data_IF_878090237990
#
_entry.id   IF_878090237990
#
_cell.length_a   1.000
_cell.length_b   1.000
_cell.length_c   1.000
_cell.angle_alpha   90.00
_cell.angle_beta   90.00
_cell.angle_gamma   90.00
#
_symmetry.space_group_name_H-M   'P 1'
#
loop_
_entity.id
_entity.type
_entity.pdbx_description
1 polymer ?
#
# COMPACT_ATOMS: atom_id res chain seq x y z
N UNK A 1 -6.77 -16.37 -10.31
CA UNK A 1 -5.74 -17.04 -9.78
C UNK A 1 -6.17 -18.96 -9.29
N UNK A 2 -5.69 -20.05 -9.93
CA UNK A 2 -6.05 -20.85 -9.42
C UNK A 2 -5.73 -21.42 -8.14
N UNK A 3 -7.07 -21.62 -7.91
CA UNK A 3 -7.00 -22.57 -6.38
C UNK A 3 -5.64 -23.34 -6.26
N UNK A 4 -4.16 -23.11 -5.48
CA UNK A 4 -2.92 -23.62 -5.21
C UNK A 4 -2.05 -22.85 -5.60
N UNK A 5 -2.57 -21.19 -6.33
CA UNK A 5 -1.30 -20.59 -6.54
C UNK A 5 -0.48 -20.02 -5.37
N UNK A 6 0.56 -20.12 -4.83
CA UNK A 6 1.59 -19.31 -4.23
C UNK A 6 2.36 -18.45 -4.07
N UNK A 7 1.72 -17.67 -5.38
CA UNK A 7 2.44 -16.46 -5.58
C UNK A 7 1.39 -15.33 -4.98
N UNK A 8 2.36 -14.18 -4.14
CA UNK A 8 2.30 -13.25 -3.97
C UNK A 8 1.77 -12.39 -4.21
N UNK A 9 0.83 -11.62 -3.90
CA UNK A 9 -0.05 -10.52 -4.57
C UNK A 9 0.28 -9.59 -3.91
N UNK A 10 0.90 -8.45 -4.76
CA UNK A 10 1.35 -7.16 -5.22
C UNK A 10 0.48 -5.96 -5.36
N UNK A 11 -0.29 -5.28 -4.40
CA UNK A 11 -0.97 -4.03 -4.89
C UNK A 11 -0.11 -2.89 -4.99
N UNK A 12 0.12 -2.23 -6.49
CA UNK A 12 0.77 -0.74 -6.74
C UNK A 12 0.13 0.00 -6.42
N UNK A 13 0.32 1.19 -5.67
CA UNK A 13 -0.66 2.10 -5.91
C UNK A 13 -0.34 3.40 -5.60
N UNK A 14 -0.35 4.27 -6.63
CA UNK A 14 0.11 5.72 -6.59
C UNK A 14 -0.58 6.90 -6.57
N UNK A 15 -1.80 6.39 -6.64
CA UNK A 15 -3.24 7.56 -6.04
C UNK A 15 -2.98 8.70 -7.41
N UNK A 16 -3.02 7.74 -8.83
CA UNK A 16 -3.38 8.73 -10.31
C UNK A 16 -2.03 9.30 -10.74
N UNK A 17 -1.27 9.27 -9.89
CA UNK A 17 0.31 9.66 -10.38
C UNK A 17 0.87 8.93 -11.15
N UNK A 18 0.84 8.47 -12.30
CA UNK A 18 1.90 8.02 -13.17
C UNK A 18 2.86 7.66 -12.57
N UNK A 19 3.67 6.23 -12.55
CA UNK A 19 4.52 5.81 -11.45
C UNK A 19 6.13 5.98 -12.14
N UNK A 20 5.64 7.09 -13.25
CA UNK A 20 6.96 6.80 -14.42
C UNK A 20 7.17 5.60 -14.84
N UNK A 21 8.21 5.19 -16.15
CA UNK A 21 8.57 4.28 -16.89
C UNK A 21 9.42 3.37 -15.63
N UNK A 22 9.41 2.38 -15.52
CA UNK A 22 10.83 1.57 -15.27
C UNK A 22 11.79 1.63 -16.25
N UNK A 23 12.77 1.67 -15.79
CA UNK A 23 14.38 1.34 -16.34
C UNK A 23 14.84 -0.15 -15.37
N UNK A 24 14.78 -1.02 -15.99
CA UNK A 24 15.19 -1.86 -15.67
C UNK A 24 16.49 -2.17 -16.23
N UNK A 25 17.70 -2.14 -15.45
CA UNK A 25 19.29 -1.99 -15.52
C UNK A 25 19.52 -3.48 -15.84
N UNK A 26 18.41 -4.57 -15.30
CA UNK A 26 18.73 -6.20 -15.00
C UNK A 26 17.64 -6.83 -14.90
N UNK A 27 17.31 -7.94 -15.22
CA UNK A 27 15.86 -8.71 -15.63
C UNK A 27 15.97 -9.16 -14.02
N UNK A 28 15.23 -8.67 -13.22
CA UNK A 28 14.39 -9.66 -12.17
C UNK A 28 13.82 -10.72 -12.18
N UNK A 29 13.89 -11.92 -11.83
CA UNK A 29 13.09 -12.60 -11.48
C UNK A 29 12.01 -12.04 -10.82
N UNK A 30 10.36 -12.74 -11.01
CA UNK A 30 10.03 -11.75 -9.76
C UNK A 30 8.99 -13.02 -10.26
N UNK A 31 9.06 -13.99 -10.57
CA UNK A 31 7.97 -14.95 -10.76
C UNK A 31 7.21 -15.35 -9.34
N UNK A 32 7.13 -15.51 -8.52
CA UNK A 32 6.75 -15.79 -6.75
C UNK A 32 5.56 -14.85 -6.29
N UNK A 33 5.39 -13.45 -7.81
CA UNK A 33 5.19 -12.44 -7.65
C UNK A 33 3.72 -12.36 -8.48
N UNK A 34 2.73 -11.70 -8.17
CA UNK A 34 1.92 -10.89 -9.17
C UNK A 34 1.54 -9.52 -8.76
N UNK A 35 1.46 -9.13 -9.62
CA UNK A 35 1.19 -7.20 -9.78
C UNK A 35 0.09 -6.93 -9.91
N UNK A 36 -1.04 -5.97 -9.19
CA UNK A 36 -2.39 -5.65 -10.06
C UNK A 36 -1.72 -4.11 -9.51
N UNK A 37 -2.69 -2.87 -10.49
CA UNK A 37 -2.34 -2.07 -10.13
C UNK A 37 -3.31 -0.97 -11.71
N UNK A 38 -3.48 0.24 -11.15
CA UNK A 38 -4.35 1.15 -11.59
C UNK A 38 -4.13 1.85 -13.07
N UNK A 39 -2.47 1.57 -13.43
CA UNK A 39 -1.90 1.74 -14.31
C UNK A 39 -1.50 1.03 -15.26
N UNK A 40 -1.49 1.21 -16.70
CA UNK A 40 -0.86 -0.03 -17.57
C UNK A 40 0.54 -0.57 -17.07
N UNK A 41 0.71 -1.56 -17.03
CA UNK A 41 2.08 -2.44 -16.86
C UNK A 41 3.01 -1.98 -17.35
N UNK A 42 4.04 -1.58 -16.42
CA UNK A 42 5.24 -0.98 -16.83
C UNK A 42 6.34 -1.95 -17.27
N UNK A 43 7.09 -0.83 -18.27
CA UNK A 43 7.35 -0.94 -19.83
C UNK A 43 9.12 -2.05 -18.70
N UNK A 44 9.24 -3.25 -19.37
CA UNK A 44 10.28 -3.77 -19.09
C UNK A 44 10.00 -4.48 -17.60
N UNK A 45 8.77 -5.07 -17.08
CA UNK A 45 8.31 -5.40 -15.72
C UNK A 45 7.98 -7.02 -16.15
N UNK A 46 8.58 -8.35 -16.44
CA UNK A 46 8.89 -9.30 -16.50
C UNK A 46 7.44 -9.61 -16.20
N UNK A 47 7.07 -9.79 -14.55
CA UNK A 47 6.18 -10.35 -13.85
C UNK A 47 4.80 -9.98 -14.53
N UNK A 48 3.90 -10.67 -14.02
CA UNK A 48 2.38 -10.76 -14.13
C UNK A 48 1.64 -9.39 -13.67
N UNK A 49 0.81 -8.31 -14.56
CA UNK A 49 -0.17 -7.43 -13.98
C UNK A 49 -1.30 -7.65 -14.09
N UNK A 50 -2.15 -7.57 -13.03
CA UNK A 50 -3.02 -7.49 -13.45
C UNK A 50 -3.78 -5.84 -13.42
N UNK A 51 -4.03 -5.60 -14.81
CA UNK A 51 -4.75 -3.76 -15.03
C UNK A 51 -6.33 -4.09 -14.02
N UNK A 52 -6.67 -3.06 -12.73
CA UNK A 52 -7.49 -2.87 -12.12
C UNK A 52 -8.54 -1.74 -12.81
N UNK A 53 -7.94 -1.25 -13.91
CA UNK A 53 -8.89 -0.11 -14.74
C UNK A 53 -8.98 1.25 -13.61
N UNK A 54 -9.46 2.31 -14.32
CA UNK A 54 -9.46 3.47 -13.12
C UNK A 54 -10.97 3.30 -12.86
N UNK A 55 -12.19 2.39 -12.58
CA UNK A 55 -13.07 2.32 -12.04
C UNK A 55 -13.49 1.13 -11.82
N UNK A 56 -12.91 0.01 -11.28
CA UNK A 56 -13.25 -1.26 -10.47
C UNK A 56 -14.62 -1.17 -9.57
N UNK A 57 -15.13 -0.02 -9.29
CA UNK A 57 -16.27 0.50 -8.40
C UNK A 57 -16.31 -0.45 -7.01
N UNK A 58 -14.54 -0.25 -6.50
CA UNK A 58 -14.68 -0.57 -5.19
C UNK A 58 -13.55 -0.65 -4.40
N UNK A 59 -14.04 0.26 -3.13
CA UNK A 59 -13.23 0.86 -2.40
C UNK A 59 -11.49 0.49 -2.65
N UNK A 60 -10.70 1.19 -2.11
CA UNK A 60 -9.34 0.56 -2.61
C UNK A 60 -8.80 -0.49 -1.08
N UNK A 61 -9.67 0.46 0.03
CA UNK A 61 -9.60 -0.75 1.19
C UNK A 61 -9.57 -1.73 0.78
N UNK A 62 -10.61 -2.51 -0.15
CA UNK A 62 -10.77 -4.31 -0.05
C UNK A 62 -9.87 -4.60 -1.32
N UNK A 63 -8.96 -3.63 -2.23
CA UNK A 63 -7.86 -4.44 -2.81
C UNK A 63 -6.94 -4.31 -2.01
N UNK A 64 -6.68 -3.56 -0.99
CA UNK A 64 -6.02 -3.45 0.07
C UNK A 64 -6.00 -4.77 0.88
N UNK A 65 -7.18 -5.20 1.09
CA UNK A 65 -7.38 -6.57 2.28
C UNK A 65 -7.26 -7.83 1.51
N UNK A 66 -7.19 -7.81 -0.26
CA UNK A 66 -7.06 -8.74 -0.82
C UNK A 66 -5.58 -9.19 -1.28
N UNK A 67 -4.40 -8.57 -1.13
CA UNK A 67 -2.87 -8.39 -1.51
C UNK A 67 -2.20 -8.78 -0.05
N UNK A 68 -1.26 -9.50 -0.45
CA UNK A 68 -0.04 -9.83 0.43
C UNK A 68 0.72 -8.26 1.03
N UNK A 69 1.00 -7.51 -0.04
CA UNK A 69 1.75 -6.31 0.41
C UNK A 69 1.48 -5.66 -0.44
N UNK A 70 1.81 -3.73 -0.23
CA UNK A 70 1.31 -2.96 -0.63
C UNK A 70 2.21 -2.07 -1.35
N UNK A 71 2.58 -1.60 -2.77
CA UNK A 71 3.89 -0.58 -2.89
C UNK A 71 3.16 0.82 -3.08
N UNK A 72 4.13 1.78 -2.69
CA UNK A 72 3.03 3.18 -2.60
C UNK A 72 3.92 4.55 -2.20
N UNK A 73 3.51 5.52 -2.18
CA UNK A 73 3.72 6.60 -1.12
C UNK A 73 3.24 6.69 -0.31
N UNK A 74 4.31 7.26 0.72
CA UNK A 74 3.46 8.11 1.93
C UNK A 74 2.80 8.88 1.92
N UNK A 75 1.32 8.45 2.19
CA UNK A 75 0.50 9.12 2.28
C UNK A 75 -0.85 9.01 3.46
N UNK A 76 -1.44 9.57 3.69
CA UNK A 76 -2.95 9.23 4.50
C UNK A 76 -3.47 7.98 4.26
N UNK A 77 -4.14 7.92 3.56
CA UNK A 77 -5.23 7.33 3.01
C UNK A 77 -4.40 5.92 3.10
N UNK A 78 -3.63 5.68 1.85
CA UNK A 78 -2.95 4.34 1.92
C UNK A 78 -2.50 3.58 3.52
N UNK A 79 -1.62 4.08 3.70
CA UNK A 79 -0.78 4.32 5.21
C UNK A 79 -2.10 3.76 6.19
N UNK A 80 -3.12 4.75 6.65
CA UNK A 80 -4.10 4.40 7.72
C UNK A 80 -4.56 2.54 7.09
N UNK A 81 -5.02 2.81 5.91
CA UNK A 81 -5.74 1.72 5.20
C UNK A 81 -4.66 0.22 4.99
N UNK A 82 -3.32 0.36 4.94
CA UNK A 82 -2.44 -0.73 5.53
C UNK A 82 -2.34 -1.31 6.81
N UNK A 83 -2.57 -0.27 7.58
CA UNK A 83 -2.49 -0.47 9.04
C UNK A 83 -3.97 -1.62 9.43
N UNK A 84 -5.21 -0.33 9.14
CA UNK A 84 -6.30 -1.72 9.01
C UNK A 84 -6.26 -2.91 8.82
N UNK A 85 -6.04 -2.96 7.52
CA UNK A 85 -5.77 -4.43 6.69
C UNK A 85 -5.02 -5.30 6.90
N UNK A 86 -3.90 -4.66 7.80
CA UNK A 86 -2.79 -5.56 8.22
C UNK A 86 -1.58 -5.80 7.78
N UNK A 87 -1.27 -4.87 6.63
CA UNK A 87 -0.98 -5.57 5.44
C UNK A 87 0.68 -4.81 5.58
N UNK A 88 1.83 -4.62 4.91
CA UNK A 88 2.61 -4.45 5.09
C UNK A 88 2.94 -3.42 3.96
N UNK A 89 3.53 -2.15 4.10
CA UNK A 89 3.49 -1.66 3.21
C UNK A 89 5.22 -1.13 2.53
N UNK A 90 5.62 -1.50 1.27
CA UNK A 90 6.84 -0.98 0.72
C UNK A 90 6.91 0.49 -0.28
N UNK A 91 7.15 1.33 0.86
CA UNK A 91 7.16 3.05 0.11
C UNK A 91 8.32 3.75 -0.80
N UNK A 92 7.94 4.51 -1.59
CA UNK A 92 8.90 5.18 -1.68
C UNK A 92 9.46 6.51 -1.49
N UNK A 93 10.15 6.59 -0.55
CA UNK A 93 10.36 8.27 0.20
C UNK A 93 10.27 9.18 -0.97
N UNK A 94 9.70 10.15 -0.37
CA UNK A 94 9.29 11.80 -1.02
C UNK A 94 9.58 12.73 0.28
N UNK A 95 10.26 13.75 -0.50
CA UNK A 95 10.83 14.50 0.87
C UNK A 95 9.29 16.14 0.67
N UNK A 96 8.39 15.74 -0.36
CA UNK A 96 7.96 17.46 -0.82
C UNK A 96 7.18 17.72 0.51
N UNK A 97 6.65 17.08 1.38
CA UNK A 97 5.63 16.79 2.43
C UNK A 97 6.13 16.97 3.82
N UNK A 98 5.80 17.85 4.72
CA UNK A 98 6.43 18.06 6.16
C UNK A 98 6.20 16.92 7.10
N UNK A 99 4.56 16.37 6.75
CA UNK A 99 4.03 15.04 7.46
C UNK A 99 4.56 13.91 7.30
N UNK A 100 5.31 13.68 6.45
CA UNK A 100 5.77 12.40 6.02
C UNK A 100 6.49 11.90 6.91
N UNK A 101 7.94 12.24 7.67
CA UNK A 101 8.33 11.99 9.09
C UNK A 101 7.46 10.92 9.92
N UNK A 102 6.26 11.57 10.26
CA UNK A 102 5.23 11.43 11.48
C UNK A 102 4.10 10.16 10.38
N UNK A 103 3.61 10.30 9.52
CA UNK A 103 3.49 9.22 9.10
C UNK A 103 3.88 8.10 8.71
N UNK A 104 5.43 8.30 8.48
CA UNK A 104 6.21 7.11 8.10
C UNK A 104 6.68 6.73 9.59
N UNK A 105 7.03 7.13 10.69
CA UNK A 105 7.20 6.88 11.73
C UNK A 105 6.33 6.40 12.85
N UNK A 106 4.90 6.64 12.49
CA UNK A 106 3.94 5.89 12.85
C UNK A 106 3.59 5.07 12.32
N UNK A 107 3.34 4.29 11.15
CA UNK A 107 3.14 2.94 10.98
C UNK A 107 4.66 2.38 10.88
N UNK A 108 5.97 2.55 10.70
CA UNK A 108 6.90 2.18 11.69
C UNK A 108 6.91 1.22 12.51
N UNK A 109 6.33 2.59 14.03
CA UNK A 109 6.01 2.29 14.95
C UNK A 109 4.88 1.11 15.57
N UNK A 110 3.90 1.42 14.81
CA UNK A 110 2.63 0.69 14.79
C UNK A 110 2.21 -0.49 14.24
N UNK A 111 2.79 -0.75 12.78
CA UNK A 111 2.77 -1.56 11.88
C UNK A 111 4.03 -2.03 11.03
N UNK A 112 3.82 -2.48 9.78
CA UNK A 112 5.15 -2.73 8.86
C UNK A 112 5.21 -1.91 7.65
N UNK A 113 6.27 -0.76 7.71
CA UNK A 113 6.97 -0.26 6.76
C UNK A 113 8.13 -0.37 6.41
N UNK A 114 8.58 0.06 5.07
CA UNK A 114 9.62 -0.31 4.61
C UNK A 114 9.95 0.52 3.81
N UNK A 115 11.13 1.56 3.25
CA UNK A 115 11.29 1.91 2.05
C UNK A 115 12.00 0.88 1.29
N UNK A 116 11.53 1.81 0.18
CA UNK A 116 12.70 0.95 -1.04
C UNK A 116 13.17 2.53 -1.99
N UNK A 117 14.76 2.15 -2.08
CA UNK A 117 15.20 3.54 -2.94
C UNK A 117 14.32 3.56 -4.15
N UNK A 118 14.78 5.17 -4.73
CA UNK A 118 14.61 5.53 -5.85
C UNK A 118 15.48 4.79 -6.98
N UNK A 119 16.57 4.67 -7.00
CA UNK A 119 17.12 4.10 -7.49
C UNK A 119 16.70 2.28 -8.08
N UNK A 120 16.57 2.16 -6.34
CA UNK A 120 15.96 0.42 -6.71
C UNK A 120 14.32 0.03 -7.21
N UNK A 121 13.51 1.40 -6.98
CA UNK A 121 12.29 1.42 -7.66
C UNK A 121 12.04 1.43 -8.87
N UNK A 122 12.67 2.46 -9.25
CA UNK A 122 12.94 2.58 -10.96
C UNK A 122 13.68 1.43 -11.84
N UNK A 123 14.74 1.00 -11.03
CA UNK A 123 15.66 -0.04 -11.62
C UNK A 123 14.50 -1.70 -11.74
N UNK A 124 13.80 -1.60 -11.19
CA UNK A 124 12.73 -2.44 -10.57
C UNK A 124 13.38 -3.57 -9.70
N UNK A 125 14.37 -3.39 -9.03
CA UNK A 125 14.76 -3.71 -7.98
C UNK A 125 13.91 -3.85 -6.89
N UNK A 126 13.17 -5.16 -7.01
CA UNK A 126 11.85 -5.10 -5.99
C UNK A 126 11.98 -6.25 -4.94
N UNK A 127 12.88 -7.30 -5.32
CA UNK A 127 12.40 -8.83 -5.27
C UNK A 127 13.20 -8.71 -3.78
N UNK A 128 14.20 -8.13 -2.94
CA UNK A 128 14.71 -8.13 -1.47
C UNK A 128 13.94 -6.92 -1.15
N UNK A 129 13.40 -6.17 -1.11
CA UNK A 129 12.65 -5.43 -0.43
C UNK A 129 10.86 -5.73 0.02
N UNK A 130 10.40 -5.96 -0.95
CA UNK A 130 9.43 -7.46 -0.91
C UNK A 130 9.07 -8.39 -0.01
N UNK A 131 10.58 -9.11 -0.09
CA UNK A 131 10.68 -10.45 0.57
C UNK A 131 11.22 -10.45 1.73
N UNK A 132 11.41 -9.06 2.00
CA UNK A 132 12.20 -8.47 3.06
C UNK A 132 10.99 -8.08 4.10
N UNK A 133 9.91 -7.32 3.68
CA UNK A 133 8.76 -6.77 4.07
C UNK A 133 7.83 -7.70 4.24
N UNK A 134 7.69 -8.87 3.46
CA UNK A 134 7.16 -10.27 3.72
C UNK A 134 7.29 -10.90 4.91
N UNK A 135 8.23 -10.94 5.00
CA UNK A 135 9.10 -11.82 6.34
C UNK A 135 9.33 -10.87 7.64
N UNK A 136 8.71 -9.77 7.66
CA UNK A 136 8.89 -9.16 8.74
C UNK A 136 7.62 -9.44 9.38
N UNK A 137 7.98 -9.89 10.68
CA UNK A 137 7.12 -10.69 12.08
C UNK A 137 6.77 -10.17 12.88
N UNK A 138 7.16 -8.04 12.86
CA UNK A 138 7.00 -7.16 13.90
C UNK A 138 5.06 -7.51 14.03
N UNK A 139 4.64 -7.68 15.69
CA UNK A 139 2.98 -7.20 15.58
C UNK A 139 2.58 -5.49 15.11
N UNK A 140 1.42 -5.81 15.29
CA UNK A 140 0.25 -4.71 14.54
C UNK A 140 0.01 -4.54 15.95
N UNK A 141 0.05 -2.77 16.27
CA UNK A 141 -0.34 -2.46 17.36
C UNK A 141 -1.87 -2.67 17.54
N UNK A 142 -2.71 -3.07 18.61
CA UNK A 142 -4.38 -2.64 19.14
C UNK A 142 -4.22 -1.38 19.24
N UNK A 143 -5.06 -0.83 18.00
CA UNK A 143 -5.25 0.52 18.18
C UNK A 143 -7.11 0.66 17.82
N UNK A 144 -7.88 1.49 18.27
CA UNK A 144 -8.96 1.74 17.38
C UNK A 144 -9.28 2.27 15.73
N UNK A 145 -9.93 1.63 15.16
CA UNK A 145 -9.92 1.63 13.49
C UNK A 145 -11.03 2.45 13.37
N UNK A 146 -12.10 2.71 14.47
CA UNK A 146 -13.85 3.41 14.28
C UNK A 146 -13.86 4.56 14.78
N UNK A 147 -12.44 5.36 13.88
CA UNK A 147 -12.37 6.76 14.40
C UNK A 147 -13.53 7.54 13.69
N UNK A 148 -13.86 7.10 12.40
CA UNK A 148 -14.86 7.73 11.81
C UNK A 148 -16.28 7.42 12.56
N UNK A 149 -16.84 6.40 12.95
CA UNK A 149 -17.67 6.16 13.71
C UNK A 149 -17.67 6.85 14.70
N UNK A 150 -16.59 7.22 15.42
CA UNK A 150 -16.73 7.30 17.20
C UNK A 150 -16.96 8.87 16.97
N UNK A 151 -16.07 9.46 16.19
CA UNK A 151 -16.40 11.17 15.57
C UNK A 151 -18.35 11.42 15.30
N UNK A 152 -18.68 10.70 14.39
CA UNK A 152 -19.89 10.50 13.69
C UNK A 152 -20.96 10.15 15.21
N UNK A 153 -20.64 9.75 16.18
CA UNK A 153 -21.78 9.54 17.05
C UNK A 153 -21.34 10.45 18.24
N UNK A 154 -20.50 11.28 18.17
CA UNK A 154 -20.19 12.22 18.82
C UNK A 154 -20.71 13.30 18.77
N UNK A 155 -20.97 13.30 17.32
CA UNK A 155 -21.49 14.54 16.67
C UNK A 155 -22.92 14.82 16.67
N UNK A 156 -23.28 13.46 16.50
CA UNK A 156 -24.88 13.01 16.23
C UNK A 156 -25.72 13.55 17.83
N UNK A 157 -24.80 13.04 19.15
CA UNK A 157 -25.04 13.18 20.57
C UNK A 157 -25.07 14.94 20.70
N UNK A 158 -23.83 15.14 20.07
CA UNK A 158 -23.87 17.14 20.72
C UNK A 158 -24.93 17.75 19.49
N UNK A 159 -25.54 17.36 18.58
CA UNK A 159 -26.69 18.21 17.23
C UNK A 159 -28.03 17.31 17.95
N UNK A 160 -27.91 16.72 18.92
CA UNK A 160 -29.37 16.03 19.45
C UNK A 160 -29.66 16.99 20.36
N UNK A 161 -28.64 17.16 21.67
CA UNK A 161 -28.66 18.06 22.62
C UNK A 161 -29.19 19.49 22.35
N UNK A 162 -28.60 20.07 20.91
CA UNK A 162 -28.64 21.61 20.48
C UNK A 162 -30.33 21.62 20.46
N UNK A 163 -31.11 20.47 20.10
CA UNK A 163 -32.42 20.44 18.86
C UNK A 163 -33.43 19.82 20.21
N UNK A 164 -33.28 20.24 21.10
CA UNK A 164 -34.39 19.78 22.75
C UNK A 164 -34.00 20.63 23.26
#
# INVERSE_FOLDING_TARGET
>A
LAAGDRRKLVLVSFGGFGSGALRPTMAQELDSFVFMGFSAKPQGLKAEWIPLGQRLGRPHVELLNACDIVIGKPGYGTFAEAFVCRKPMLYLPRQDFPEVPALVGWLERHGRAHAISREDFFAGRWRDALERALADRKPWSDLPVDGDCFIAGKLLRELGQRLC
#
